data_IF_915866350144
#
_entry.id   IF_915866350144
#
_cell.length_a   1.000
_cell.length_b   1.000
_cell.length_c   1.000
_cell.angle_alpha   90.00
_cell.angle_beta   90.00
_cell.angle_gamma   90.00
#
_symmetry.space_group_name_H-M   'P 1'
#
loop_
_entity.id
_entity.type
_entity.pdbx_description
1 polymer ?
#
# COMPACT_ATOMS: atom_id res chain seq x y z
N UNK A 1 -48.59 47.81 -25.60
CA UNK A 1 -47.25 47.72 -26.75
C UNK A 1 -46.56 46.18 -26.32
N UNK A 2 -46.41 45.12 -27.29
CA UNK A 2 -45.34 44.74 -26.74
C UNK A 2 -44.58 44.74 -27.46
N UNK A 3 -43.19 44.52 -26.19
CA UNK A 3 -42.05 44.81 -26.81
C UNK A 3 -40.66 43.52 -26.96
N UNK A 4 -40.70 43.81 -28.39
CA UNK A 4 -40.66 42.70 -29.27
C UNK A 4 -39.02 42.08 -28.59
N UNK A 5 -38.29 43.10 -28.28
CA UNK A 5 -36.36 43.11 -27.46
C UNK A 5 -36.43 42.39 -26.41
N UNK A 6 -37.78 42.78 -25.49
CA UNK A 6 -37.88 41.50 -23.87
C UNK A 6 -37.88 40.29 -24.35
N UNK A 7 -38.86 39.45 -25.14
CA UNK A 7 -39.28 38.66 -25.23
C UNK A 7 -37.84 37.47 -26.10
N UNK A 8 -37.06 38.76 -26.85
CA UNK A 8 -35.48 37.74 -27.42
C UNK A 8 -34.94 38.01 -26.13
N UNK A 9 -34.47 39.35 -25.42
CA UNK A 9 -33.85 38.96 -24.00
C UNK A 9 -33.90 37.71 -23.19
N UNK A 10 -35.32 37.03 -22.95
CA UNK A 10 -36.04 36.28 -22.01
C UNK A 10 -35.20 35.20 -22.80
N UNK A 11 -35.27 34.79 -24.52
CA UNK A 11 -35.24 33.50 -24.66
C UNK A 11 -33.73 33.38 -25.07
N UNK A 12 -32.68 34.57 -25.30
CA UNK A 12 -32.23 34.27 -25.23
C UNK A 12 -30.72 33.77 -23.55
N UNK A 13 -31.35 34.77 -23.07
CA UNK A 13 -31.33 34.33 -21.35
C UNK A 13 -30.75 32.91 -20.96
N UNK A 14 -32.33 32.49 -21.28
CA UNK A 14 -32.47 31.09 -21.00
C UNK A 14 -31.82 30.13 -22.00
N UNK A 15 -31.61 30.33 -23.12
CA UNK A 15 -30.78 29.45 -24.27
C UNK A 15 -29.31 28.99 -23.63
N UNK A 16 -28.61 30.58 -22.97
CA UNK A 16 -27.44 30.35 -22.62
C UNK A 16 -27.29 30.16 -21.28
N UNK A 17 -28.31 30.16 -20.33
CA UNK A 17 -28.79 29.30 -19.05
C UNK A 17 -28.16 27.88 -19.03
N UNK A 18 -29.25 27.47 -20.37
CA UNK A 18 -29.32 25.99 -20.48
C UNK A 18 -28.19 25.59 -21.34
N UNK A 19 -27.21 26.46 -21.94
CA UNK A 19 -25.68 25.67 -22.56
C UNK A 19 -24.65 25.63 -21.30
N UNK A 20 -24.85 26.72 -20.31
CA UNK A 20 -23.71 27.00 -18.94
C UNK A 20 -24.32 25.63 -18.36
N UNK A 21 -25.67 25.12 -18.31
CA UNK A 21 -25.88 24.27 -17.15
C UNK A 21 -25.31 22.75 -17.81
N UNK A 22 -25.52 22.61 -19.39
CA UNK A 22 -25.28 21.46 -20.44
C UNK A 22 -23.63 21.25 -19.87
N UNK A 23 -22.96 22.46 -20.35
CA UNK A 23 -21.64 22.14 -20.22
C UNK A 23 -20.84 22.23 -18.77
N UNK A 24 -21.36 22.02 -17.61
CA UNK A 24 -21.50 21.95 -15.95
C UNK A 24 -21.32 20.18 -15.71
N UNK A 25 -22.81 19.77 -16.41
CA UNK A 25 -23.01 18.36 -16.03
C UNK A 25 -21.45 17.83 -17.32
N UNK A 26 -21.60 18.36 -18.11
CA UNK A 26 -20.73 17.61 -18.89
C UNK A 26 -18.87 17.67 -18.25
N UNK A 27 -18.69 18.91 -17.77
CA UNK A 27 -17.48 18.46 -16.85
C UNK A 27 -17.41 17.42 -15.86
N UNK A 28 -19.01 17.48 -14.73
CA UNK A 28 -19.01 16.64 -14.16
C UNK A 28 -18.92 15.35 -14.57
N UNK A 29 -19.42 14.91 -15.28
CA UNK A 29 -19.44 13.65 -16.06
C UNK A 29 -17.91 13.54 -16.35
N UNK A 30 -17.63 13.98 -16.84
CA UNK A 30 -16.04 14.04 -17.32
C UNK A 30 -14.76 13.54 -16.50
N UNK A 31 -15.33 14.22 -15.28
CA UNK A 31 -14.02 13.95 -14.07
C UNK A 31 -15.21 12.95 -13.23
N UNK A 32 -16.01 12.41 -13.25
CA UNK A 32 -16.32 11.25 -12.70
C UNK A 32 -15.79 10.00 -13.48
N UNK A 33 -15.96 10.26 -14.95
CA UNK A 33 -15.26 9.03 -15.85
C UNK A 33 -13.46 9.06 -15.23
N UNK A 34 -13.00 10.09 -15.35
CA UNK A 34 -11.53 10.06 -14.88
C UNK A 34 -11.74 9.51 -13.93
N UNK A 35 -12.21 10.29 -12.71
CA UNK A 35 -11.65 9.24 -11.43
C UNK A 35 -12.46 7.79 -11.35
N UNK A 36 -13.18 7.37 -11.88
CA UNK A 36 -13.56 5.74 -12.24
C UNK A 36 -12.40 5.42 -12.73
N UNK A 37 -12.27 5.58 -13.71
CA UNK A 37 -11.08 4.97 -14.84
C UNK A 37 -9.77 4.91 -13.68
N UNK A 38 -9.15 5.89 -13.23
CA UNK A 38 -7.93 6.18 -12.58
C UNK A 38 -8.23 5.43 -10.87
N UNK A 39 -9.08 5.18 -10.51
CA UNK A 39 -9.51 4.36 -9.17
C UNK A 39 -9.96 2.85 -9.77
N UNK A 40 -10.51 2.55 -11.10
CA UNK A 40 -10.18 1.17 -11.44
C UNK A 40 -9.19 0.54 -11.74
N UNK A 41 -8.36 1.88 -13.04
CA UNK A 41 -7.24 1.43 -13.21
C UNK A 41 -6.06 1.23 -12.36
N UNK A 42 -6.20 2.29 -10.73
CA UNK A 42 -5.03 1.15 -10.30
C UNK A 42 -5.37 0.03 -9.51
N UNK A 43 -6.61 -0.51 -9.71
CA UNK A 43 -6.73 -1.98 -8.88
C UNK A 43 -6.13 -3.00 -10.57
N UNK A 44 -6.44 -2.51 -11.42
CA UNK A 44 -6.05 -3.25 -12.67
C UNK A 44 -4.56 -3.50 -13.03
N UNK A 45 -3.68 -1.74 -12.41
CA UNK A 45 -2.01 -2.26 -12.32
C UNK A 45 -1.49 -3.26 -11.17
N UNK A 46 -2.52 -3.31 -10.02
CA UNK A 46 -1.74 -4.52 -9.23
C UNK A 46 -2.03 -6.25 -9.66
N UNK A 47 -2.95 -6.30 -10.47
CA UNK A 47 -3.54 -7.63 -11.63
C UNK A 47 -2.22 -7.68 -12.20
N UNK A 48 -1.57 -6.94 -12.69
CA UNK A 48 -0.87 -6.77 -14.32
C UNK A 48 0.69 -6.79 -13.77
N UNK A 49 1.17 -6.97 -12.54
CA UNK A 49 2.21 -6.38 -11.73
C UNK A 49 3.04 -7.87 -11.59
N UNK A 50 1.58 -9.38 -11.23
CA UNK A 50 1.65 -10.30 -11.24
C UNK A 50 1.36 -10.96 -12.70
N UNK A 51 2.23 -10.48 -13.74
CA UNK A 51 2.41 -10.78 -15.31
C UNK A 51 3.49 -12.00 -14.66
N UNK A 52 3.52 -13.63 -15.60
CA UNK A 52 4.29 -14.31 -15.39
C UNK A 52 4.81 -14.89 -14.30
N UNK A 53 3.90 -14.99 -13.31
CA UNK A 53 4.28 -16.17 -12.10
C UNK A 53 3.67 -17.49 -13.05
N UNK A 54 4.48 -18.35 -13.66
CA UNK A 54 4.60 -19.73 -14.24
C UNK A 54 4.25 -20.07 -13.16
N UNK A 55 2.97 -21.33 -12.10
CA UNK A 55 3.87 -22.53 -11.64
C UNK A 55 3.92 -23.22 -12.26
N UNK A 56 5.43 -23.42 -11.48
CA UNK A 56 6.41 -24.88 -12.04
C UNK A 56 5.71 -26.05 -12.02
N UNK A 57 5.26 -27.24 -12.89
CA UNK A 57 4.63 -28.64 -12.54
C UNK A 57 5.58 -29.30 -11.77
N UNK A 58 4.74 -29.52 -10.54
CA UNK A 58 5.06 -30.72 -9.55
C UNK A 58 5.72 -31.54 -9.82
N UNK A 59 6.33 -32.13 -11.09
CA UNK A 59 7.22 -33.27 -11.32
C UNK A 59 8.35 -32.68 -11.49
N UNK A 60 8.50 -31.09 -11.76
CA UNK A 60 9.57 -30.87 -11.73
C UNK A 60 10.73 -30.47 -10.78
N UNK A 61 10.17 -30.36 -9.38
CA UNK A 61 10.58 -30.45 -7.85
C UNK A 61 11.14 -31.81 -7.54
N UNK A 62 12.37 -32.19 -7.17
CA UNK A 62 12.72 -33.16 -6.28
C UNK A 62 12.10 -33.10 -4.78
N UNK A 63 11.73 -34.33 -4.38
CA UNK A 63 10.65 -34.39 -2.86
C UNK A 63 11.76 -33.69 -2.33
N UNK A 64 12.99 -33.70 -2.30
CA UNK A 64 13.74 -33.43 -1.13
C UNK A 64 13.50 -31.66 -1.15
N UNK A 65 12.84 -30.59 -1.95
CA UNK A 65 12.38 -29.42 -1.60
C UNK A 65 11.02 -28.99 -2.07
N UNK A 66 10.15 -29.86 -1.77
CA UNK A 66 8.79 -30.30 -1.97
C UNK A 66 8.01 -29.82 -0.39
N UNK A 67 9.08 -29.09 0.34
CA UNK A 67 8.37 -28.96 1.94
C UNK A 67 8.39 -27.52 2.59
N UNK A 68 8.83 -26.22 1.31
CA UNK A 68 9.22 -25.26 1.84
C UNK A 68 8.39 -24.28 0.99
N UNK A 69 7.18 -24.21 1.68
CA UNK A 69 6.27 -23.19 1.44
C UNK A 69 5.74 -22.41 1.94
N UNK A 70 6.50 -21.13 1.29
CA UNK A 70 6.51 -19.80 1.80
C UNK A 70 6.73 -18.86 1.12
N UNK A 71 5.38 -18.20 0.12
CA UNK A 71 5.95 -18.36 -0.97
C UNK A 71 5.85 -16.64 -1.26
N UNK A 72 5.96 -15.80 0.51
CA UNK A 72 6.76 -14.15 0.70
C UNK A 72 7.61 -14.22 0.89
N UNK A 73 8.65 -14.86 0.76
CA UNK A 73 10.37 -14.67 0.81
C UNK A 73 11.11 -14.03 2.34
N UNK A 74 10.05 -13.71 3.13
CA UNK A 74 10.03 -12.96 4.68
C UNK A 74 9.45 -14.26 5.36
N UNK A 75 10.87 -15.28 5.92
CA UNK A 75 10.63 -15.96 7.31
C UNK A 75 10.62 -14.55 8.16
N UNK A 76 9.52 -14.38 8.53
CA UNK A 76 9.48 -13.26 9.53
C UNK A 76 10.00 -14.23 11.26
N UNK A 77 10.81 -14.20 11.38
CA UNK A 77 11.35 -14.92 12.11
C UNK A 77 11.42 -13.52 13.14
N UNK A 78 10.53 -13.64 14.16
CA UNK A 78 10.83 -12.61 14.97
C UNK A 78 11.83 -12.86 15.81
N UNK A 79 13.20 -11.92 15.62
CA UNK A 79 13.58 -11.68 16.62
C UNK A 79 13.57 -11.82 17.94
N UNK A 80 13.40 -12.60 18.71
CA UNK A 80 13.41 -12.08 20.70
C UNK A 80 14.79 -12.14 21.48
N UNK A 81 14.41 -11.03 21.96
CA UNK A 81 15.89 -10.25 22.91
C UNK A 81 15.03 -10.99 24.22
N UNK A 82 16.21 -11.21 25.17
CA UNK A 82 15.84 -11.48 26.26
C UNK A 82 15.40 -10.10 27.04
N UNK A 83 14.16 -9.64 28.18
CA UNK A 83 13.84 -8.92 28.94
C UNK A 83 14.86 -8.40 29.54
N UNK A 84 16.13 -9.31 29.74
CA UNK A 84 17.02 -8.38 30.69
C UNK A 84 18.50 -8.13 29.80
N UNK A 85 19.04 -7.23 29.63
CA UNK A 85 20.57 -7.78 29.96
C UNK A 85 21.56 -8.03 30.62
N UNK A 86 22.15 -8.97 29.94
CA UNK A 86 22.83 -9.67 31.08
C UNK A 86 24.25 -8.81 31.35
N UNK A 87 25.07 -8.27 30.63
CA UNK A 87 25.68 -7.14 31.22
C UNK A 87 25.39 -6.29 32.38
N UNK A 88 24.01 -5.43 32.46
CA UNK A 88 23.83 -4.60 33.36
C UNK A 88 22.29 -4.69 33.79
N UNK A 89 21.87 -6.19 33.84
CA UNK A 89 20.55 -6.03 34.43
C UNK A 89 19.40 -5.11 34.19
N UNK A 90 19.65 -4.17 33.11
CA UNK A 90 18.55 -3.29 32.58
C UNK A 90 17.42 -4.06 31.74
N UNK A 91 16.16 -3.91 32.08
CA UNK A 91 15.19 -3.94 31.16
C UNK A 91 15.27 -3.62 29.57
N UNK A 92 14.98 -4.76 28.93
CA UNK A 92 15.32 -4.01 27.53
C UNK A 92 13.91 -4.41 26.67
N UNK A 93 13.48 -3.17 26.31
CA UNK A 93 12.37 -3.32 24.98
C UNK A 93 12.55 -3.45 23.46
N UNK A 94 12.00 -4.20 22.83
CA UNK A 94 12.04 -4.35 21.34
C UNK A 94 12.46 -2.98 20.75
N UNK A 95 11.37 -2.01 21.19
CA UNK A 95 11.47 -0.82 20.45
C UNK A 95 12.60 0.03 20.29
N UNK A 96 13.13 -0.18 21.26
CA UNK A 96 14.49 0.73 21.56
C UNK A 96 15.80 0.16 22.09
N UNK A 97 16.14 -0.77 20.72
CA UNK A 97 17.78 -1.38 20.65
C UNK A 97 18.14 -0.36 19.28
N UNK A 98 19.42 -0.20 19.43
CA UNK A 98 20.20 -0.10 18.80
C UNK A 98 21.02 -2.05 17.82
N UNK A 99 20.53 -1.90 16.50
CA UNK A 99 20.68 -3.29 15.74
C UNK A 99 22.50 -3.45 15.30
N UNK A 100 22.90 -3.76 15.99
CA UNK A 100 24.67 -4.17 15.33
C UNK A 100 24.53 -4.69 14.06
N UNK A 101 23.87 -6.11 14.18
CA UNK A 101 24.24 -7.11 13.60
C UNK A 101 21.99 -7.84 13.61
N UNK A 102 22.54 -8.84 12.66
CA UNK A 102 21.14 -9.73 12.41
C UNK A 102 20.82 -9.92 13.84
N UNK A 103 21.76 -10.52 14.69
CA UNK A 103 21.08 -11.10 15.84
C UNK A 103 22.30 -10.92 17.32
N UNK A 104 22.61 -9.18 16.46
CA UNK A 104 23.14 -9.06 17.69
C UNK A 104 22.73 -7.33 18.02
N UNK A 105 22.49 -6.72 19.33
CA UNK A 105 21.72 -5.75 19.75
C UNK A 105 22.94 -5.15 20.87
N UNK A 106 22.89 -4.06 20.16
CA UNK A 106 23.91 -3.30 21.68
C UNK A 106 22.64 -2.73 22.55
N UNK A 107 23.51 -2.92 24.22
CA UNK A 107 22.08 -2.16 24.84
C UNK A 107 22.58 -0.49 25.14
N UNK A 108 21.34 0.11 25.53
CA UNK A 108 21.35 1.47 25.43
C UNK A 108 21.69 1.93 27.03
N UNK A 109 22.02 1.47 27.74
CA UNK A 109 22.04 1.55 29.22
C UNK A 109 23.83 1.43 29.75
N UNK A 110 24.27 0.06 29.18
CA UNK A 110 25.86 -0.04 29.23
C UNK A 110 26.36 -0.11 28.02
N UNK A 111 25.80 0.09 26.72
CA UNK A 111 26.88 -0.37 25.84
C UNK A 111 27.66 -1.83 25.30
N UNK A 112 26.62 -2.56 26.02
CA UNK A 112 26.98 -4.22 26.41
C UNK A 112 26.39 -4.56 24.88
N UNK A 113 27.32 -6.01 24.03
CA UNK A 113 26.34 -6.43 23.00
C UNK A 113 25.44 -7.64 23.41
N UNK A 114 24.42 -8.08 23.19
CA UNK A 114 22.95 -8.70 23.63
C UNK A 114 23.55 -9.56 22.09
N UNK A 115 23.16 -10.96 22.16
CA UNK A 115 23.04 -11.66 21.42
C UNK A 115 21.22 -12.30 21.02
N UNK A 116 20.45 -12.00 20.32
CA UNK A 116 19.56 -12.76 19.69
C UNK A 116 19.41 -13.93 19.67
N UNK A 117 18.57 -14.43 20.48
CA UNK A 117 18.04 -16.11 19.92
C UNK A 117 16.56 -15.81 18.48
N UNK A 118 16.65 -16.84 17.23
CA UNK A 118 15.69 -17.23 16.54
C UNK A 118 14.37 -18.70 17.60
N UNK A 119 13.79 -17.71 17.79
CA UNK A 119 12.47 -18.52 17.96
C UNK A 119 11.44 -18.79 16.92
N UNK A 120 11.25 -20.02 16.54
CA UNK A 120 10.53 -20.67 15.29
C UNK A 120 8.97 -20.25 16.25
N UNK A 121 8.51 -19.57 15.24
CA UNK A 121 6.89 -19.86 15.87
C UNK A 121 6.21 -20.65 15.33
#
# INVERSE_FOLDING_TARGET
MWDPFTFVDSFFGNFMTIFIIISIVFVIIFVVVIFSVCRGGAGIARGVARGFTMDAPSFAIPDRYRGQTRSDGSEMTTVRLPEKCPSCGAGISQNEIDWTGPLEAKCNYCGGTLRAKFERV
#
